data_IF_011197234138
#
_entry.id   IF_011197234138
#
_cell.length_a   1.000
_cell.length_b   1.000
_cell.length_c   1.000
_cell.angle_alpha   90.00
_cell.angle_beta   90.00
_cell.angle_gamma   90.00
#
_symmetry.space_group_name_H-M   'P 1'
#
loop_
_entity.id
_entity.type
_entity.pdbx_description
1 polymer ?
#
# COMPACT_ATOMS: atom_id res chain seq x y z
N UNK A 1 -16.80 37.90 21.20
CA UNK A 1 -17.37 36.52 20.32
C UNK A 1 -16.87 35.41 21.11
N UNK A 2 -15.87 35.09 20.71
CA UNK A 2 -14.42 34.28 20.53
C UNK A 2 -14.31 33.68 22.60
N UNK A 3 -14.72 34.43 23.20
CA UNK A 3 -14.21 34.10 24.70
C UNK A 3 -15.54 33.37 25.10
N UNK A 4 -17.15 33.47 24.55
CA UNK A 4 -18.18 32.89 25.26
C UNK A 4 -18.44 31.33 24.63
N UNK A 5 -17.72 31.29 23.55
CA UNK A 5 -17.42 29.96 22.58
C UNK A 5 -16.84 29.64 23.19
N UNK A 6 -15.20 29.81 23.60
CA UNK A 6 -14.21 28.89 24.82
C UNK A 6 -15.01 28.87 25.89
N UNK A 7 -15.74 29.46 26.42
CA UNK A 7 -16.21 29.11 27.92
C UNK A 7 -17.30 27.84 27.84
N UNK A 8 -17.90 28.22 26.72
CA UNK A 8 -19.08 27.01 26.71
C UNK A 8 -18.48 25.88 26.70
N UNK A 9 -17.57 25.64 25.54
CA UNK A 9 -16.71 24.51 25.38
C UNK A 9 -15.94 23.84 26.80
N UNK A 10 -15.23 24.62 27.34
CA UNK A 10 -14.60 24.45 28.96
C UNK A 10 -15.90 23.53 29.76
N UNK A 11 -16.94 24.22 29.77
CA UNK A 11 -17.96 23.87 30.85
C UNK A 11 -18.81 22.28 30.15
N UNK A 12 -18.88 22.45 28.76
CA UNK A 12 -19.52 21.17 28.30
C UNK A 12 -18.22 19.77 28.28
N UNK A 13 -16.39 19.94 28.37
CA UNK A 13 -15.47 19.54 28.46
C UNK A 13 -15.75 19.03 30.42
N UNK A 14 -15.80 19.79 31.33
CA UNK A 14 -15.88 19.66 32.27
C UNK A 14 -16.99 18.70 33.05
N UNK A 15 -18.72 18.94 32.53
CA UNK A 15 -19.63 18.52 32.44
C UNK A 15 -19.44 16.88 32.11
N UNK A 16 -18.70 16.70 31.08
CA UNK A 16 -18.47 15.11 30.39
C UNK A 16 -17.45 14.42 31.26
N UNK A 17 -16.28 15.18 31.93
CA UNK A 17 -15.33 14.31 32.68
C UNK A 17 -15.78 14.65 34.33
N UNK A 18 -17.05 14.91 34.80
CA UNK A 18 -17.87 14.78 36.12
C UNK A 18 -18.70 13.50 36.17
N UNK A 19 -19.29 13.42 35.01
CA UNK A 19 -20.34 12.48 34.56
C UNK A 19 -19.30 10.99 34.37
N UNK A 20 -18.43 11.12 33.89
CA UNK A 20 -17.57 10.03 33.40
C UNK A 20 -16.65 9.41 34.70
N UNK A 21 -15.77 10.00 35.87
CA UNK A 21 -15.84 10.09 36.31
C UNK A 21 -16.08 8.99 38.35
N UNK A 22 -17.15 9.30 37.68
CA UNK A 22 -18.36 8.92 38.88
C UNK A 22 -19.58 7.61 37.78
N UNK A 23 -18.97 7.12 37.28
CA UNK A 23 -19.55 5.59 36.60
C UNK A 23 -18.10 4.70 36.80
N UNK A 24 -18.78 3.26 36.54
CA UNK A 24 -18.39 2.63 36.83
C UNK A 24 -17.31 1.49 35.44
N UNK A 25 -16.66 0.89 35.76
CA UNK A 25 -15.50 0.57 34.13
C UNK A 25 -16.58 0.23 33.14
N UNK A 26 -17.74 -0.33 33.46
CA UNK A 26 -18.49 -0.89 32.69
C UNK A 26 -19.54 0.02 32.12
N UNK A 27 -20.13 0.66 32.94
CA UNK A 27 -20.69 1.94 32.87
C UNK A 27 -20.13 2.88 31.85
N UNK A 28 -19.23 2.86 31.81
CA UNK A 28 -17.93 3.92 31.09
C UNK A 28 -18.16 3.23 29.02
N UNK A 29 -17.88 1.83 29.94
CA UNK A 29 -17.86 1.12 28.19
C UNK A 29 -18.94 1.52 27.63
N UNK A 30 -19.81 1.15 28.12
CA UNK A 30 -21.75 0.98 27.70
C UNK A 30 -21.86 2.62 27.49
N UNK A 31 -21.53 3.61 27.83
CA UNK A 31 -21.79 4.89 27.42
C UNK A 31 -20.90 5.29 26.69
N UNK A 32 -19.62 4.96 26.03
CA UNK A 32 -18.91 5.51 25.13
C UNK A 32 -19.51 4.39 23.80
N UNK A 33 -19.73 3.66 23.87
CA UNK A 33 -20.70 2.61 22.96
C UNK A 33 -21.93 3.61 22.01
N UNK A 34 -22.68 3.70 22.93
CA UNK A 34 -23.45 4.74 23.03
C UNK A 34 -23.33 5.94 22.40
N UNK A 35 -22.40 6.69 23.07
CA UNK A 35 -22.42 7.90 22.14
C UNK A 35 -21.39 7.50 21.35
N UNK A 36 -20.68 7.04 21.14
CA UNK A 36 -19.28 7.27 19.64
C UNK A 36 -19.29 6.12 18.59
N UNK A 37 -20.53 4.78 19.34
CA UNK A 37 -20.19 3.21 18.80
C UNK A 37 -20.41 3.79 17.13
N UNK A 38 -21.69 4.32 16.76
CA UNK A 38 -21.68 5.45 15.63
C UNK A 38 -20.58 5.46 14.43
N UNK A 39 -19.97 6.70 15.21
CA UNK A 39 -18.69 7.06 14.60
C UNK A 39 -17.81 6.04 14.70
N UNK A 40 -17.40 4.94 15.59
CA UNK A 40 -16.34 3.84 15.47
C UNK A 40 -16.82 3.04 14.51
N UNK A 41 -18.03 2.54 14.12
CA UNK A 41 -18.11 1.73 12.55
C UNK A 41 -18.25 2.46 11.20
N UNK A 42 -18.61 3.74 11.34
CA UNK A 42 -18.23 4.61 10.45
C UNK A 42 -16.38 4.84 10.06
N UNK A 43 -15.51 4.85 10.99
CA UNK A 43 -14.28 4.84 10.74
C UNK A 43 -13.27 3.52 10.50
N UNK A 44 -14.28 2.45 10.86
CA UNK A 44 -13.62 1.23 10.78
C UNK A 44 -14.39 1.06 9.66
N UNK A 45 -15.22 1.50 8.96
CA UNK A 45 -15.84 0.59 6.99
C UNK A 45 -15.06 1.95 6.70
N UNK A 46 -14.32 3.13 7.14
CA UNK A 46 -13.95 3.87 6.02
C UNK A 46 -12.34 3.17 6.12
N UNK A 47 -11.89 2.88 7.05
CA UNK A 47 -10.85 1.99 6.97
C UNK A 47 -10.38 0.85 6.04
N UNK A 48 -11.13 -0.11 6.41
CA UNK A 48 -11.27 -1.22 5.82
C UNK A 48 -11.51 -0.99 4.02
N UNK A 49 -12.43 0.29 3.74
CA UNK A 49 -12.47 0.85 2.39
C UNK A 49 -11.12 0.76 1.42
N UNK A 50 -10.51 1.93 2.49
CA UNK A 50 -9.26 2.09 2.21
C UNK A 50 -8.37 1.41 1.83
N UNK A 51 -8.24 0.55 3.49
CA UNK A 51 -7.07 -0.76 2.91
C UNK A 51 -7.73 -1.59 1.69
N UNK A 52 -8.59 -2.31 1.66
CA UNK A 52 -9.22 -2.86 0.17
C UNK A 52 -8.80 -2.72 -0.95
N UNK A 53 -9.28 -1.31 -1.08
CA UNK A 53 -9.12 -0.60 -2.29
C UNK A 53 -7.47 -0.29 -2.67
N UNK A 54 -7.41 0.17 -1.54
CA UNK A 54 -5.67 1.07 -1.82
C UNK A 54 -4.53 -0.67 -1.95
N UNK A 55 -4.94 -2.08 -1.69
CA UNK A 55 -4.09 -2.77 -1.10
C UNK A 55 -4.48 -3.77 -3.05
N UNK A 56 -6.10 -4.02 -3.08
CA UNK A 56 -5.91 -3.94 -4.97
C UNK A 56 -5.09 -3.34 -5.90
N UNK A 57 -5.21 -1.80 -5.84
CA UNK A 57 -4.84 -0.96 -6.74
C UNK A 57 -2.82 -1.59 -6.45
N UNK A 58 -2.42 -1.17 -5.36
CA UNK A 58 -1.17 -1.93 -5.26
C UNK A 58 -0.64 -2.93 -5.17
N UNK A 59 -1.54 -4.26 -5.19
CA UNK A 59 -1.17 -5.33 -5.77
C UNK A 59 -0.91 -5.37 -7.65
N UNK A 60 -1.98 -5.04 -7.93
CA UNK A 60 -1.91 -4.69 -9.78
C UNK A 60 -0.35 -4.00 -9.95
N UNK A 61 -0.22 -2.92 -9.06
CA UNK A 61 1.37 -1.88 -9.59
C UNK A 61 2.00 -2.83 -9.55
N UNK A 62 2.17 -3.28 -7.98
CA UNK A 62 3.29 -4.57 -7.47
C UNK A 62 3.58 -5.41 -8.49
N UNK A 63 2.85 -5.98 -9.16
CA UNK A 63 2.58 -7.25 -10.47
C UNK A 63 3.52 -6.83 -11.18
N UNK A 64 2.99 -5.32 -11.99
CA UNK A 64 3.83 -5.29 -13.13
C UNK A 64 5.09 -4.20 -12.68
N UNK A 65 5.40 -3.96 -11.75
CA UNK A 65 6.95 -3.80 -11.60
C UNK A 65 7.96 -4.78 -10.96
N UNK A 66 7.07 -5.77 -10.48
CA UNK A 66 8.18 -7.01 -10.09
C UNK A 66 8.39 -7.54 -11.20
N UNK A 67 7.52 -7.92 -11.96
CA UNK A 67 7.95 -8.57 -13.34
C UNK A 67 8.56 -7.81 -14.30
N UNK A 68 8.42 -6.49 -14.59
CA UNK A 68 9.30 -5.74 -15.24
C UNK A 68 10.96 -6.01 -14.89
N UNK A 69 11.05 -5.83 -13.40
CA UNK A 69 12.14 -6.43 -12.64
C UNK A 69 12.90 -7.72 -12.66
N UNK A 70 11.97 -8.49 -13.17
CA UNK A 70 12.67 -9.76 -13.56
C UNK A 70 12.83 -10.22 -15.05
N UNK A 71 12.49 -9.30 -15.73
CA UNK A 71 12.89 -9.22 -17.46
C UNK A 71 14.16 -9.61 -17.37
N UNK A 72 14.82 -11.03 -18.22
CA UNK A 72 16.45 -10.79 -18.51
C UNK A 72 16.65 -10.19 -19.58
N UNK A 73 18.06 -9.45 -19.52
CA UNK A 73 18.68 -8.75 -20.79
C UNK A 73 19.33 -10.09 -21.53
N UNK A 74 18.81 -10.41 -22.61
CA UNK A 74 19.40 -10.65 -23.71
C UNK A 74 20.52 -9.88 -24.64
N UNK A 75 21.63 -10.69 -24.10
CA UNK A 75 22.83 -9.83 -24.66
C UNK A 75 22.85 -9.91 -25.91
N UNK A 76 22.58 -11.15 -26.78
CA UNK A 76 22.62 -11.45 -28.16
C UNK A 76 21.41 -11.18 -28.86
N UNK A 77 20.47 -11.20 -28.49
CA UNK A 77 18.88 -10.57 -29.30
C UNK A 77 18.80 -9.26 -29.51
N UNK A 78 18.90 -8.67 -28.19
CA UNK A 78 18.23 -7.22 -27.49
C UNK A 78 18.73 -6.50 -28.81
N UNK A 79 18.59 -5.38 -29.58
CA UNK A 79 19.09 -4.10 -29.70
C UNK A 79 19.40 -3.37 -28.67
N UNK A 80 20.32 -2.75 -28.75
CA UNK A 80 21.20 -1.81 -28.07
C UNK A 80 20.42 -0.48 -27.17
N UNK A 81 19.12 -0.14 -28.11
CA UNK A 81 18.03 0.90 -27.83
C UNK A 81 17.35 0.04 -26.49
N UNK A 82 16.98 -0.98 -26.76
CA UNK A 82 16.22 -1.74 -26.02
C UNK A 82 16.25 -1.85 -24.53
N UNK A 83 17.98 -2.31 -24.76
CA UNK A 83 19.04 -2.50 -23.83
C UNK A 83 18.50 -1.48 -22.47
N UNK A 84 19.22 -0.61 -23.05
CA UNK A 84 19.43 1.24 -22.62
C UNK A 84 17.86 1.39 -22.37
N UNK A 85 17.22 1.19 -22.58
CA UNK A 85 15.69 1.44 -22.11
C UNK A 85 15.19 0.69 -20.83
N UNK A 86 15.28 -0.64 -21.33
CA UNK A 86 15.22 -1.48 -19.93
C UNK A 86 15.82 -1.17 -18.68
N UNK A 87 16.98 -0.86 -19.19
CA UNK A 87 17.93 -0.63 -18.00
C UNK A 87 17.48 0.23 -17.36
N UNK A 88 17.42 1.55 -17.77
CA UNK A 88 16.60 2.54 -17.26
C UNK A 88 15.37 2.64 -16.37
N UNK A 89 14.39 2.39 -17.23
CA UNK A 89 13.21 1.90 -16.84
C UNK A 89 13.70 1.03 -15.26
N UNK A 90 14.21 0.12 -15.02
CA UNK A 90 14.83 -0.93 -14.11
C UNK A 90 15.04 0.07 -12.73
N UNK A 91 16.39 0.95 -13.20
CA UNK A 91 16.47 1.67 -12.12
C UNK A 91 15.87 2.86 -11.61
N UNK A 92 14.92 3.37 -12.53
CA UNK A 92 13.67 4.62 -11.77
C UNK A 92 12.82 3.10 -10.92
N UNK A 93 12.33 1.82 -11.78
CA UNK A 93 11.57 1.11 -10.72
C UNK A 93 12.09 0.51 -9.29
N UNK A 94 13.28 0.75 -9.52
CA UNK A 94 14.82 0.52 -8.40
C UNK A 94 14.63 1.22 -7.31
N UNK A 95 14.39 2.35 -7.49
CA UNK A 95 14.40 3.72 -6.66
C UNK A 95 13.13 3.69 -6.09
N UNK A 96 12.07 4.03 -6.97
CA UNK A 96 10.79 4.06 -6.61
C UNK A 96 10.51 2.63 -5.43
N UNK A 97 10.48 2.07 -5.68
CA UNK A 97 10.54 0.39 -4.76
C UNK A 97 11.35 0.92 -3.04
N UNK A 98 12.99 1.05 -3.60
CA UNK A 98 13.64 1.88 -2.16
C UNK A 98 13.27 2.86 -1.57
N UNK A 99 12.85 3.64 -2.36
CA UNK A 99 12.41 4.97 -1.48
C UNK A 99 10.93 4.53 -0.79
N UNK A 100 10.22 4.12 -1.71
CA UNK A 100 9.10 3.86 -0.74
C UNK A 100 8.95 2.79 0.21
N UNK A 101 9.83 1.87 -0.12
CA UNK A 101 9.84 0.60 1.30
C UNK A 101 10.84 1.30 2.26
N UNK A 102 12.02 2.63 2.09
CA UNK A 102 12.93 2.60 2.90
C UNK A 102 12.44 3.88 4.29
N UNK A 103 10.94 4.46 3.45
CA UNK A 103 10.55 6.11 4.14
C UNK A 103 9.31 5.30 5.14
N UNK A 104 8.57 5.82 6.28
CA UNK A 104 7.55 5.44 6.76
C UNK A 104 6.20 6.24 5.92
N UNK A 105 5.08 5.29 5.83
CA UNK A 105 4.35 5.48 5.05
C UNK A 105 3.38 7.36 5.65
N UNK A 106 3.08 7.74 6.97
CA UNK A 106 3.01 9.19 7.54
C UNK A 106 3.93 10.17 6.51
N UNK A 107 5.21 9.53 6.64
CA UNK A 107 6.05 10.86 6.07
C UNK A 107 5.78 11.04 4.62
N UNK A 108 5.59 9.99 3.76
CA UNK A 108 5.13 9.96 2.18
C UNK A 108 3.93 10.68 2.50
N UNK A 109 3.27 10.59 3.33
CA UNK A 109 1.39 10.81 3.45
C UNK A 109 1.94 12.77 3.55
N UNK A 110 2.00 13.01 4.34
CA UNK A 110 3.00 14.94 4.50
C UNK A 110 3.17 15.27 3.35
N UNK A 111 4.15 14.53 2.87
CA UNK A 111 5.23 15.36 1.69
C UNK A 111 4.22 15.15 0.22
N UNK A 112 3.55 13.97 -0.20
CA UNK A 112 2.82 13.79 -1.19
C UNK A 112 1.37 14.78 -0.99
N UNK A 113 1.16 15.04 -0.10
CA UNK A 113 -0.63 15.82 0.36
C UNK A 113 0.02 17.13 0.16
N UNK A 114 0.75 17.69 1.36
CA UNK A 114 1.24 19.16 0.96
C UNK A 114 2.24 19.44 0.09
N UNK A 115 3.07 18.88 -0.77
CA UNK A 115 4.14 19.06 -1.69
C UNK A 115 3.30 18.96 -2.95
N UNK A 116 2.32 17.99 -2.85
CA UNK A 116 1.60 18.42 -4.05
C UNK A 116 0.84 19.98 -4.20
N UNK A 117 0.03 20.27 -3.25
CA UNK A 117 -1.12 21.45 -3.35
C UNK A 117 0.81 22.93 -3.20
N UNK A 118 1.73 22.75 -2.63
CA UNK A 118 2.53 23.62 -2.53
C UNK A 118 3.16 23.79 -3.82
N UNK A 119 3.53 22.65 -4.71
CA UNK A 119 4.77 22.58 -5.79
C UNK A 119 3.99 22.73 -7.32
N UNK A 120 2.79 21.83 -7.46
CA UNK A 120 2.41 21.58 -8.45
C UNK A 120 1.00 22.60 -8.19
N UNK A 121 0.64 22.73 -7.24
CA UNK A 121 -0.88 23.69 -7.28
C UNK A 121 -1.51 22.87 -7.69
N UNK A 122 -2.12 21.67 -6.96
CA UNK A 122 -2.93 20.58 -7.19
C UNK A 122 -3.51 20.26 -5.76
N UNK A 123 -4.64 20.81 -5.18
CA UNK A 123 -5.27 20.12 -3.92
C UNK A 123 -6.23 19.09 -4.32
N UNK A 124 -5.55 17.90 -3.94
CA UNK A 124 -6.19 16.63 -4.11
C UNK A 124 -7.25 16.70 -2.62
N UNK A 125 -8.43 15.57 -3.47
CA UNK A 125 -9.27 15.50 -2.16
C UNK A 125 -8.48 14.39 -1.18
N UNK A 126 -8.99 14.41 0.25
CA UNK A 126 -8.53 13.68 1.60
C UNK A 126 -8.76 12.36 0.74
N UNK A 127 -10.05 11.45 0.22
CA UNK A 127 -9.91 10.10 -0.20
C UNK A 127 -9.14 9.93 -1.48
N UNK A 128 -8.79 10.80 -2.64
CA UNK A 128 -8.23 10.55 -3.57
C UNK A 128 -6.61 10.53 -3.15
N UNK A 129 -6.36 11.23 -2.12
CA UNK A 129 -5.39 11.24 -1.19
C UNK A 129 -4.72 10.04 -0.72
N UNK A 130 -5.71 9.79 0.11
CA UNK A 130 -5.22 8.33 0.81
C UNK A 130 -5.69 6.69 -0.33
N UNK A 131 -6.38 7.47 -1.11
CA UNK A 131 -6.07 5.98 -2.34
C UNK A 131 -4.43 6.09 -3.11
N UNK A 132 -4.23 7.25 -3.22
CA UNK A 132 -2.86 7.30 -4.20
C UNK A 132 -1.60 6.59 -3.59
N UNK A 133 -1.95 7.31 -1.95
CA UNK A 133 -0.78 7.13 -1.44
C UNK A 133 -0.34 6.04 -0.48
N UNK A 134 -1.44 5.33 -0.10
CA UNK A 134 -1.54 3.61 0.11
C UNK A 134 -1.19 3.00 -0.91
N UNK A 135 -1.77 3.26 -2.08
CA UNK A 135 -1.78 2.22 -3.18
C UNK A 135 -0.31 2.26 -3.78
N UNK A 136 0.70 3.73 -3.67
CA UNK A 136 2.09 3.56 -4.35
C UNK A 136 2.47 3.11 -3.47
N UNK A 137 2.42 2.80 -1.79
CA UNK A 137 3.16 2.42 -0.82
C UNK A 137 3.12 0.92 -1.02
N UNK A 138 1.98 0.71 -1.23
CA UNK A 138 1.63 -0.86 -0.93
C UNK A 138 2.08 -1.38 -2.33
N UNK A 139 2.40 -1.03 -3.08
CA UNK A 139 3.30 -1.49 -4.77
C UNK A 139 4.43 -1.01 -4.89
N UNK A 140 4.84 -0.61 -3.57
CA UNK A 140 6.44 -0.90 -3.85
C UNK A 140 6.89 -2.10 -2.89
N UNK A 141 5.93 -2.93 -1.96
CA UNK A 141 6.18 -4.00 -0.98
C UNK A 141 6.00 -4.64 -1.87
N UNK A 142 4.75 -4.45 -2.72
CA UNK A 142 4.10 -5.94 -3.25
C UNK A 142 5.31 -6.13 -4.68
N UNK A 143 5.87 -5.14 -4.93
CA UNK A 143 6.81 -4.49 -5.97
C UNK A 143 8.01 -6.24 -5.94
N UNK A 144 8.43 -5.98 -4.55
CA UNK A 144 9.59 -6.55 -4.12
C UNK A 144 8.93 -7.88 -3.71
N UNK A 145 7.82 -8.46 -3.44
CA UNK A 145 6.79 -9.90 -2.76
C UNK A 145 6.97 -10.73 -3.99
N UNK A 146 6.97 -9.68 -5.45
CA UNK A 146 6.47 -10.67 -6.84
C UNK A 146 8.03 -10.70 -7.14
N UNK A 147 8.62 -9.93 -7.34
CA UNK A 147 10.10 -10.08 -7.45
C UNK A 147 10.53 -11.25 -6.67
N UNK A 148 10.77 -11.06 -5.54
CA UNK A 148 10.86 -12.77 -4.65
C UNK A 148 10.48 -13.83 -4.78
N UNK A 149 9.16 -13.52 -4.73
CA UNK A 149 7.76 -14.69 -5.64
C UNK A 149 8.85 -15.64 -6.88
N UNK A 150 8.68 -14.62 -7.86
CA UNK A 150 9.51 -15.03 -8.68
C UNK A 150 10.62 -15.11 -9.12
N UNK A 151 11.79 -14.97 -7.99
CA UNK A 151 13.06 -15.66 -7.87
C UNK A 151 13.26 -16.85 -7.09
N UNK A 152 12.08 -17.43 -6.15
CA UNK A 152 11.92 -18.41 -5.29
C UNK A 152 12.10 -19.31 -6.34
N UNK A 153 11.60 -19.44 -7.33
CA UNK A 153 10.64 -20.49 -8.30
C UNK A 153 12.37 -21.02 -8.86
N UNK A 154 12.24 -22.14 -8.72
CA UNK A 154 13.21 -23.41 -8.86
C UNK A 154 13.95 -23.12 -10.23
N UNK A 155 15.45 -22.85 -10.59
CA UNK A 155 16.05 -22.56 -11.82
C UNK A 155 15.96 -23.36 -12.75
N UNK A 156 15.35 -24.65 -12.22
CA UNK A 156 15.67 -26.44 -12.96
C UNK A 156 13.91 -25.71 -13.66
N UNK A 157 13.43 -25.44 -13.08
CA UNK A 157 11.79 -24.79 -13.90
C UNK A 157 11.56 -23.82 -15.41
N UNK A 158 12.75 -22.62 -15.21
CA UNK A 158 12.99 -22.83 -16.52
C UNK A 158 13.53 -23.04 -17.83
N UNK A 159 15.02 -23.76 -17.34
CA UNK A 159 15.79 -24.64 -17.68
C UNK A 159 15.48 -25.88 -18.54
N UNK A 160 14.09 -26.16 -18.02
CA UNK A 160 13.16 -27.40 -18.30
C UNK A 160 12.27 -27.20 -19.83
N UNK A 161 11.53 -25.90 -19.11
CA UNK A 161 10.84 -25.68 -20.03
C UNK A 161 11.19 -24.81 -21.44
N UNK A 162 12.68 -24.21 -21.30
CA UNK A 162 13.65 -23.66 -21.96
C UNK A 162 14.08 -24.57 -23.18
N UNK A 163 14.11 -26.20 -22.81
CA UNK A 163 14.50 -27.44 -23.10
C UNK A 163 13.57 -28.49 -24.26
N UNK A 164 12.23 -27.82 -23.74
CA UNK A 164 11.58 -28.23 -24.70
C UNK A 164 10.58 -26.97 -25.96
N UNK A 165 11.57 -25.71 -25.91
CA UNK A 165 11.46 -25.00 -27.04
C UNK A 165 10.42 -24.13 -26.45
N UNK A 166 10.19 -23.66 -25.16
CA UNK A 166 9.04 -22.70 -24.66
C UNK A 166 9.47 -21.29 -25.06
N UNK A 167 9.02 -20.07 -25.23
CA UNK A 167 9.59 -18.96 -25.72
C UNK A 167 9.90 -18.21 -24.21
N UNK A 168 10.47 -17.22 -23.49
CA UNK A 168 10.69 -16.46 -22.06
C UNK A 168 9.32 -16.29 -21.90
N UNK A 169 8.27 -15.59 -22.36
CA UNK A 169 7.11 -15.35 -22.26
C UNK A 169 6.47 -16.74 -22.26
N UNK A 170 6.47 -17.25 -23.12
CA UNK A 170 5.46 -18.70 -22.52
C UNK A 170 6.16 -18.96 -21.22
N UNK A 171 7.59 -19.52 -21.04
CA UNK A 171 8.09 -19.74 -19.78
C UNK A 171 7.29 -19.12 -18.42
N UNK A 172 7.28 -17.97 -18.51
CA UNK A 172 7.10 -16.78 -17.95
C UNK A 172 5.73 -16.97 -17.47
N UNK A 173 4.73 -17.39 -18.27
CA UNK A 173 3.50 -17.14 -18.10
C UNK A 173 2.87 -18.69 -17.56
N UNK A 174 3.05 -19.53 -17.88
CA UNK A 174 2.49 -20.84 -18.14
C UNK A 174 3.50 -21.33 -16.90
N UNK A 175 4.64 -21.07 -16.77
CA UNK A 175 5.13 -21.80 -15.55
C UNK A 175 5.44 -21.82 -14.49
N UNK A 176 5.76 -20.34 -14.82
CA UNK A 176 7.01 -19.31 -13.23
C UNK A 176 5.95 -18.64 -12.52
N UNK A 177 4.83 -17.84 -13.49
CA UNK A 177 4.04 -17.23 -12.47
C UNK A 177 2.58 -17.90 -11.66
N UNK A 178 2.10 -19.17 -12.43
CA UNK A 178 1.53 -19.95 -11.21
C UNK A 178 2.35 -20.55 -10.03
N UNK A 179 4.11 -20.34 -9.85
CA UNK A 179 4.09 -21.58 -9.13
C UNK A 179 4.63 -19.88 -8.08
N UNK A 180 5.13 -19.01 -8.69
CA UNK A 180 5.48 -17.65 -8.15
C UNK A 180 4.07 -17.12 -7.02
N UNK A 181 2.80 -17.17 -7.97
CA UNK A 181 1.97 -16.49 -7.28
C UNK A 181 1.07 -17.11 -6.02
N UNK A 182 1.44 -18.71 -6.19
CA UNK A 182 1.35 -19.35 -4.73
C UNK A 182 2.24 -18.81 -3.71
N UNK A 183 3.91 -18.75 -4.22
CA UNK A 183 4.30 -18.06 -2.54
C UNK A 183 4.43 -16.55 -2.91
N UNK A 184 3.40 -15.84 -3.44
CA UNK A 184 3.23 -14.36 -3.22
C UNK A 184 1.80 -14.29 -2.65
N UNK A 185 0.39 -15.04 -2.96
CA UNK A 185 -0.68 -14.93 -2.21
C UNK A 185 -0.52 -14.62 -0.38
N UNK A 186 0.41 -15.32 0.04
CA UNK A 186 0.49 -14.95 1.85
C UNK A 186 0.70 -13.64 2.16
N UNK A 187 1.78 -13.04 1.26
CA UNK A 187 2.16 -11.43 1.29
C UNK A 187 1.21 -10.75 0.89
N UNK A 188 0.45 -10.75 0.29
CA UNK A 188 -0.82 -10.23 -0.20
C UNK A 188 -1.92 -10.02 1.26
N UNK A 189 -1.90 -11.51 1.56
CA UNK A 189 -2.37 -10.92 2.75
C UNK A 189 -1.74 -10.38 4.33
N UNK A 190 -0.79 -10.20 4.32
CA UNK A 190 0.11 -9.39 4.99
C UNK A 190 0.19 -7.89 5.09
N UNK A 191 0.14 -7.96 3.45
CA UNK A 191 -0.25 -6.43 3.05
C UNK A 191 -1.23 -5.59 3.66
N UNK A 192 -2.50 -6.20 3.38
CA UNK A 192 -3.94 -5.96 3.55
C UNK A 192 -4.06 -5.63 5.20
N UNK A 193 -3.23 -6.71 6.31
CA UNK A 193 -3.39 -6.32 7.50
C UNK A 193 -2.42 -4.91 7.96
N UNK A 194 -1.09 -4.82 7.48
CA UNK A 194 -0.63 -3.64 7.34
C UNK A 194 -1.38 -2.41 6.91
N UNK A 195 -1.90 -2.53 6.30
CA UNK A 195 -2.82 -1.31 5.03
C UNK A 195 -3.83 -0.85 6.29
N UNK A 196 -4.63 -2.25 6.73
CA UNK A 196 -5.73 -1.34 7.83
C UNK A 196 -4.56 -1.01 9.30
N UNK A 197 -3.71 -1.68 9.28
CA UNK A 197 -3.59 -0.88 10.70
C UNK A 197 -2.52 0.52 10.50
N UNK A 198 -2.03 1.01 9.15
CA UNK A 198 -1.55 2.11 8.53
C UNK A 198 -3.04 3.39 8.78
N UNK A 199 -3.83 2.68 8.15
CA UNK A 199 -4.81 3.62 7.64
C UNK A 199 -6.17 3.96 9.14
N UNK A 200 -5.39 2.86 10.24
CA UNK A 200 -6.77 3.36 11.57
C UNK A 200 -5.83 4.26 11.90
N UNK A 201 -4.95 5.28 12.20
CA UNK A 201 -3.94 5.95 12.89
C UNK A 201 -4.53 7.30 12.73
#
# INVERSE_FOLDING_TARGET
>A
RDDVESRGLGDVYKRQDNVISNMNFWERILYLLQEYGTSYLKGAGTTLVIALVSTAIGCLIGFIVGIIQTIPEDKQRDSLLKKIVLKIVKIILKIYVEVFRGTPMIVQAVFIYYGAAQIFNIQMGMWQSAFLIVSINTGAYMAESVRGGIISVDPGQTEGAKAIGMTHVQTMTNVILPQAFRNILPQIGNNLIINIKDTSV
#
